data_IF_799148849840
#
_entry.id   IF_799148849840
#
_cell.length_a   1.000
_cell.length_b   1.000
_cell.length_c   1.000
_cell.angle_alpha   90.00
_cell.angle_beta   90.00
_cell.angle_gamma   90.00
#
_symmetry.space_group_name_H-M   'P 1'
#
loop_
_entity.id
_entity.type
_entity.pdbx_description
1 polymer ?
#
# COMPACT_ATOMS: atom_id res chain seq x y z
N UNK A 1 6.56 -14.42 -1.30
CA UNK A 1 7.29 -14.56 -2.38
C UNK A 1 6.81 -14.61 -3.66
N UNK A 2 6.08 -16.01 -4.24
CA UNK A 2 4.95 -16.08 -5.42
C UNK A 2 3.92 -15.15 -5.96
N UNK A 3 2.86 -14.92 -4.77
CA UNK A 3 2.26 -13.81 -4.41
C UNK A 3 2.40 -12.49 -5.43
N UNK A 4 3.72 -12.08 -5.01
CA UNK A 4 4.20 -10.92 -5.09
C UNK A 4 5.06 -10.78 -6.59
N UNK A 5 5.39 -12.59 -7.28
CA UNK A 5 5.93 -12.48 -8.66
C UNK A 5 4.55 -12.52 -9.60
N UNK A 6 3.81 -13.26 -8.96
CA UNK A 6 2.35 -13.35 -9.80
C UNK A 6 1.42 -11.81 -10.28
N UNK A 7 1.87 -11.27 -9.81
CA UNK A 7 1.43 -9.78 -9.51
C UNK A 7 2.21 -8.60 -10.08
N UNK A 8 3.40 -9.20 -10.25
CA UNK A 8 4.40 -8.08 -10.83
C UNK A 8 3.96 -8.25 -12.78
N UNK A 9 4.59 -6.32 -13.07
CA UNK A 9 4.33 -6.29 -14.27
C UNK A 9 6.08 -6.19 -14.75
N UNK A 10 6.00 -6.84 -16.15
CA UNK A 10 7.21 -6.77 -16.49
C UNK A 10 8.00 -5.72 -17.41
N UNK A 11 6.70 -4.90 -17.53
CA UNK A 11 7.35 -3.95 -18.74
C UNK A 11 7.15 -2.14 -17.92
N UNK A 12 6.01 -2.32 -17.04
CA UNK A 12 5.10 -0.92 -16.27
C UNK A 12 5.90 -0.80 -15.39
N UNK A 13 6.07 0.22 -14.72
CA UNK A 13 6.77 0.77 -13.41
C UNK A 13 5.35 0.85 -12.36
N UNK A 14 4.94 2.12 -13.13
CA UNK A 14 4.04 2.85 -11.92
C UNK A 14 2.87 1.86 -11.66
N UNK A 15 1.91 1.48 -13.19
CA UNK A 15 0.94 0.78 -12.71
C UNK A 15 0.57 0.05 -14.09
N UNK A 16 -0.34 -1.35 -13.38
CA UNK A 16 -0.49 -2.15 -14.88
C UNK A 16 -1.45 -1.90 -15.91
N UNK A 17 -1.27 -2.52 -16.96
CA UNK A 17 -1.65 -2.47 -17.94
C UNK A 17 -3.79 -2.69 -17.64
N UNK A 18 -4.55 -1.60 -17.69
CA UNK A 18 -5.65 -1.50 -17.02
C UNK A 18 -6.20 -0.84 -15.83
N UNK A 19 -4.90 -0.71 -15.09
CA UNK A 19 -5.33 -0.13 -13.96
C UNK A 19 -6.39 1.35 -14.24
N UNK A 20 -7.58 1.10 -12.91
CA UNK A 20 -8.39 2.01 -12.88
C UNK A 20 -8.22 3.10 -11.56
N UNK A 21 -7.50 4.10 -11.90
CA UNK A 21 -7.63 4.99 -10.69
C UNK A 21 -8.65 5.75 -10.18
N UNK A 22 -9.92 6.09 -11.05
CA UNK A 22 -11.04 6.74 -10.47
C UNK A 22 -11.39 4.94 -9.34
N UNK A 23 -11.98 4.70 -10.24
CA UNK A 23 -12.11 2.91 -9.14
C UNK A 23 -11.77 2.60 -7.92
N UNK A 24 -10.17 2.63 -7.63
CA UNK A 24 -9.39 2.38 -6.99
C UNK A 24 -9.37 3.25 -5.89
N UNK A 25 -9.42 4.56 -6.67
CA UNK A 25 -9.75 6.30 -5.41
C UNK A 25 -10.77 5.81 -4.66
N UNK A 26 -11.81 5.65 -5.47
CA UNK A 26 -13.38 5.18 -4.85
C UNK A 26 -13.18 4.73 -3.51
N UNK A 27 -12.73 3.25 -3.70
CA UNK A 27 -12.30 1.92 -3.02
C UNK A 27 -11.94 2.51 -1.61
N UNK A 28 -10.43 3.08 -2.01
CA UNK A 28 -9.97 3.60 -1.06
C UNK A 28 -10.25 4.91 0.02
N UNK A 29 -11.57 5.73 -0.61
CA UNK A 29 -12.42 6.71 0.53
C UNK A 29 -13.01 5.84 1.11
N UNK A 30 -13.39 4.81 0.66
CA UNK A 30 -14.35 4.08 1.35
C UNK A 30 -13.29 3.28 2.50
N UNK A 31 -12.69 3.04 2.28
CA UNK A 31 -11.68 1.98 3.16
C UNK A 31 -11.20 2.98 4.50
N UNK A 32 -11.09 4.45 4.14
CA UNK A 32 -10.59 5.42 5.20
C UNK A 32 -11.90 5.96 5.65
N UNK A 33 -12.67 5.97 5.11
CA UNK A 33 -14.30 6.22 6.15
C UNK A 33 -14.39 5.29 7.10
N UNK A 34 -14.36 3.56 6.80
CA UNK A 34 -14.38 2.62 7.42
C UNK A 34 -13.58 2.65 8.80
N UNK A 35 -12.08 3.35 8.27
CA UNK A 35 -10.99 3.01 9.05
C UNK A 35 -11.50 3.64 10.14
N UNK A 36 -11.95 5.12 9.76
CA UNK A 36 -12.15 6.36 10.97
C UNK A 36 -13.67 5.85 11.85
N UNK A 37 -14.07 5.28 10.82
CA UNK A 37 -15.59 4.50 12.06
C UNK A 37 -14.83 3.69 13.09
N UNK A 38 -14.23 2.68 12.51
CA UNK A 38 -13.83 1.80 13.44
C UNK A 38 -12.96 2.04 14.59
N UNK A 39 -11.90 2.94 14.27
CA UNK A 39 -10.67 3.38 15.28
C UNK A 39 -10.61 4.84 15.98
N UNK A 40 -11.66 5.11 15.42
CA UNK A 40 -12.17 6.86 15.78
C UNK A 40 -10.55 7.25 15.83
N UNK A 41 -9.79 7.20 14.86
CA UNK A 41 -8.57 7.83 14.61
C UNK A 41 -8.72 8.58 13.43
N UNK A 42 -8.45 9.93 13.00
CA UNK A 42 -8.46 10.83 11.66
C UNK A 42 -7.32 10.72 11.09
N UNK A 43 -6.99 9.77 10.11
CA UNK A 43 -6.34 10.43 9.09
C UNK A 43 -5.68 10.94 8.12
N UNK A 44 -4.56 11.75 7.94
CA UNK A 44 -4.24 12.41 7.00
C UNK A 44 -4.37 11.64 5.58
N UNK A 45 -5.46 12.20 4.69
CA UNK A 45 -5.10 11.05 3.60
C UNK A 45 -4.34 11.87 2.13
N UNK A 46 -3.88 11.11 1.54
CA UNK A 46 -3.13 11.32 0.10
C UNK A 46 -3.55 10.68 -1.00
N UNK A 47 -3.84 11.41 -2.26
CA UNK A 47 -3.94 10.69 -3.30
C UNK A 47 -3.79 11.51 -4.14
N UNK A 48 -4.16 10.47 -6.00
CA UNK A 48 -4.06 11.87 -7.00
C UNK A 48 -2.76 12.91 -7.35
N UNK A 49 -3.13 13.95 -7.56
CA UNK A 49 -2.40 15.12 -7.58
C UNK A 49 -0.89 15.26 -6.77
N UNK A 50 -1.23 14.52 -5.27
CA UNK A 50 -0.36 14.71 -4.27
C UNK A 50 0.75 13.34 -4.11
N UNK A 51 0.28 12.44 -5.28
CA UNK A 51 1.38 11.48 -5.18
C UNK A 51 1.51 10.98 -6.73
N UNK A 52 2.46 11.56 -7.54
CA UNK A 52 2.86 11.03 -8.69
C UNK A 52 4.48 10.43 -8.83
N UNK A 53 4.55 10.14 -10.07
CA UNK A 53 5.87 8.83 -10.04
C UNK A 53 5.64 7.99 -9.50
N UNK A 54 4.84 7.17 -8.70
CA UNK A 54 4.64 6.06 -8.02
C UNK A 54 4.15 5.23 -7.94
N UNK A 55 4.02 3.56 -7.68
CA UNK A 55 3.67 2.43 -7.27
C UNK A 55 2.49 2.26 -6.44
N UNK A 56 2.02 3.48 -6.15
CA UNK A 56 1.06 3.37 -5.31
C UNK A 56 -0.22 4.56 -5.41
N UNK A 57 -1.51 4.65 -5.37
CA UNK A 57 -2.21 5.37 -5.77
C UNK A 57 -2.91 5.93 -4.73
N UNK A 58 -2.69 5.86 -3.41
CA UNK A 58 -3.17 6.15 -2.41
C UNK A 58 -2.33 6.15 -0.97
N UNK A 59 -2.31 6.93 -0.16
CA UNK A 59 -1.95 6.64 1.30
C UNK A 59 -2.88 7.26 2.52
N UNK A 60 -2.61 6.53 3.52
CA UNK A 60 -3.35 6.87 5.18
C UNK A 60 -2.50 7.56 5.89
N UNK A 61 -2.04 8.15 6.59
CA UNK A 61 -1.46 8.51 7.61
C UNK A 61 -1.81 8.58 8.88
N UNK A 62 -1.94 8.05 9.93
CA UNK A 62 -2.53 7.41 10.79
C UNK A 62 -1.94 8.16 12.13
N UNK A 63 -1.95 8.44 13.20
CA UNK A 63 -1.50 8.53 14.56
C UNK A 63 -1.09 6.94 15.14
N UNK A 64 0.04 6.70 15.86
CA UNK A 64 -0.01 5.93 17.19
C UNK A 64 0.48 6.21 18.57
N UNK A 65 -0.44 6.25 19.26
CA UNK A 65 -0.16 7.60 20.49
C UNK A 65 -0.45 8.50 20.22
N UNK A 66 1.22 9.59 20.66
CA UNK A 66 0.79 11.07 21.07
C UNK A 66 2.07 11.70 19.60
N UNK A 67 3.52 10.43 19.37
CA UNK A 67 4.77 11.10 18.78
C UNK A 67 4.67 10.34 17.38
N UNK A 68 3.97 9.13 17.15
CA UNK A 68 4.50 8.39 16.28
C UNK A 68 3.27 8.09 14.98
N UNK A 69 3.79 8.47 13.80
CA UNK A 69 2.62 8.46 12.14
C UNK A 69 3.32 7.12 11.35
N UNK A 70 2.03 6.25 11.54
CA UNK A 70 2.18 5.36 10.66
C UNK A 70 1.88 5.99 9.09
N UNK A 71 2.22 4.94 7.96
CA UNK A 71 1.25 5.22 6.26
C UNK A 71 1.16 3.59 6.15
N UNK A 72 0.01 3.70 5.78
CA UNK A 72 -0.77 2.34 5.19
C UNK A 72 -1.14 3.07 3.86
N UNK A 73 -0.28 2.30 3.26
CA UNK A 73 0.25 2.54 1.50
C UNK A 73 -0.63 1.06 0.64
N UNK A 74 -1.15 2.26 -0.33
CA UNK A 74 -2.17 1.14 -1.59
C UNK A 74 -1.63 0.82 -3.12
N UNK A 75 -0.76 -0.03 -3.18
CA UNK A 75 0.02 -0.18 -4.46
C UNK A 75 -1.17 -0.29 -5.86
N UNK A 76 -0.89 0.06 -6.71
CA UNK A 76 -1.18 0.00 -7.93
C UNK A 76 -1.25 -1.46 -8.59
N UNK A 77 -0.33 -2.42 -7.69
CA UNK A 77 -0.40 -3.40 -8.21
C UNK A 77 -1.49 -4.64 -6.72
N UNK A 78 -1.53 -5.51 -7.95
CA UNK A 78 -2.08 -6.65 -6.68
C UNK A 78 -3.27 -6.24 -5.49
N UNK A 79 -4.01 -5.32 -5.85
CA UNK A 79 -4.76 -4.88 -4.67
C UNK A 79 -4.09 -4.61 -3.19
N UNK A 80 -2.51 -4.86 -3.26
CA UNK A 80 -1.60 -4.84 -2.02
C UNK A 80 -2.26 -3.56 -1.18
N UNK A 81 -1.74 -3.53 -0.08
CA UNK A 81 -1.60 -2.39 1.25
C UNK A 81 -0.59 -2.96 2.00
N UNK A 82 0.21 -2.55 2.42
CA UNK A 82 0.87 -2.56 3.48
C UNK A 82 1.03 -1.03 4.56
N UNK A 83 1.72 -1.20 5.78
CA UNK A 83 2.12 -0.25 6.28
C UNK A 83 3.72 -0.24 6.42
N UNK A 84 3.62 0.55 6.27
CA UNK A 84 5.50 1.18 6.28
C UNK A 84 6.10 1.26 7.38
N UNK A 85 7.07 0.53 7.64
CA UNK A 85 7.26 0.17 9.35
C UNK A 85 6.15 -0.42 10.54
N UNK A 86 5.91 -1.49 10.16
CA UNK A 86 4.58 -1.86 11.12
C UNK A 86 5.55 -2.03 12.16
N UNK A 87 6.40 -1.44 12.93
CA UNK A 87 6.63 -2.06 14.62
C UNK A 87 6.28 -0.87 15.02
N UNK A 88 5.75 -1.51 16.35
CA UNK A 88 4.95 -0.83 16.92
C UNK A 88 3.27 0.31 16.99
N UNK A 89 2.87 -0.53 15.79
CA UNK A 89 1.35 -0.72 15.81
C UNK A 89 0.68 -1.42 16.69
N UNK A 90 -0.13 -0.95 17.59
CA UNK A 90 -0.62 -2.11 18.66
C UNK A 90 -1.35 -3.40 17.53
N UNK A 91 -1.74 -4.35 18.36
CA UNK A 91 -2.45 -5.49 17.82
C UNK A 91 -3.70 -5.29 16.98
N UNK A 92 -4.58 -4.43 17.64
CA UNK A 92 -5.91 -3.96 17.57
C UNK A 92 -6.16 -3.28 16.37
N UNK A 93 -5.45 -2.36 16.32
CA UNK A 93 -5.32 -1.34 15.40
C UNK A 93 -4.73 -2.47 14.02
N UNK A 94 -3.68 -2.97 13.99
CA UNK A 94 -3.18 -3.82 13.21
C UNK A 94 -4.98 -5.20 12.71
N UNK A 95 -5.18 -6.07 13.84
CA UNK A 95 -6.78 -6.31 13.08
C UNK A 95 -7.39 -5.61 12.49
N UNK A 96 -7.70 -4.69 13.07
CA UNK A 96 -8.82 -3.90 12.23
C UNK A 96 -8.74 -3.46 10.96
N UNK A 97 -7.71 -3.12 10.86
CA UNK A 97 -6.69 -2.99 9.54
C UNK A 97 -7.08 -4.12 8.53
N UNK A 98 -6.62 -5.25 8.89
CA UNK A 98 -6.39 -6.82 8.44
C UNK A 98 -8.62 -6.95 7.86
N UNK A 99 -9.06 -7.14 8.72
CA UNK A 99 -10.28 -7.00 9.04
C UNK A 99 -10.72 -6.24 7.30
N UNK A 100 -10.74 -5.13 7.81
CA UNK A 100 -10.95 -3.96 6.60
C UNK A 100 -10.42 -4.35 5.04
N UNK A 101 -9.31 -4.97 5.71
CA UNK A 101 -8.71 -4.82 4.15
C UNK A 101 -9.24 -6.79 3.32
N UNK A 102 -9.85 -7.46 4.46
CA UNK A 102 -10.28 -8.72 3.79
C UNK A 102 -11.84 -7.72 3.15
N UNK A 103 -12.21 -7.16 3.97
CA UNK A 103 -13.66 -6.71 3.71
C UNK A 103 -13.53 -5.58 2.38
N UNK A 104 -12.88 -5.07 1.85
CA UNK A 104 -12.71 -4.23 0.75
C UNK A 104 -11.93 -4.35 -0.36
N UNK A 105 -11.93 -6.42 -0.03
CA UNK A 105 -10.44 -7.01 -1.43
C UNK A 105 -9.47 -6.53 -1.82
N UNK A 106 -8.90 -5.96 -0.31
CA UNK A 106 -7.23 -5.60 -0.63
C UNK A 106 -6.25 -6.88 0.16
N UNK A 107 -5.02 -7.17 -0.52
CA UNK A 107 -4.55 -8.22 0.22
C UNK A 107 -3.31 -7.59 0.81
N UNK A 108 -3.18 -7.49 2.32
CA UNK A 108 -2.35 -7.41 2.95
C UNK A 108 -0.67 -7.95 3.20
N UNK A 109 0.27 -6.86 2.74
CA UNK A 109 1.54 -7.70 2.63
C UNK A 109 2.36 -7.03 3.66
N UNK A 110 2.71 -8.21 4.80
CA UNK A 110 3.74 -7.49 5.90
C UNK A 110 4.70 -6.82 5.34
N UNK A 111 5.58 -6.17 6.35
CA UNK A 111 6.73 -4.71 5.64
C UNK A 111 8.05 -5.90 5.00
N UNK A 112 7.80 -7.01 6.06
CA UNK A 112 8.96 -8.03 6.24
C UNK A 112 9.58 -8.39 5.42
N UNK A 113 8.66 -8.93 4.52
CA UNK A 113 8.40 -9.12 2.84
C UNK A 113 8.85 -8.45 1.91
N UNK A 114 8.36 -6.98 1.92
CA UNK A 114 9.08 -6.10 0.72
C UNK A 114 9.76 -5.97 1.17
N UNK A 115 10.90 -5.83 2.41
CA UNK A 115 12.08 -5.54 2.51
C UNK A 115 13.23 -6.58 1.88
N UNK A 116 12.86 -7.47 0.93
CA UNK A 116 13.47 -8.40 0.63
C UNK A 116 13.97 -7.86 -0.63
N UNK A 117 14.65 -8.82 -1.09
CA UNK A 117 15.28 -8.50 -2.50
C UNK A 117 14.30 -8.78 -3.86
N UNK A 118 14.41 -7.85 -4.44
CA UNK A 118 13.29 -7.63 -6.25
C UNK A 118 13.85 -8.86 -6.95
N UNK A 119 13.26 -9.87 -6.92
CA UNK A 119 13.47 -10.98 -7.89
C UNK A 119 12.30 -11.25 -8.58
N UNK A 120 11.77 -10.01 -9.51
CA UNK A 120 10.75 -10.12 -10.70
C UNK A 120 11.07 -10.06 -11.54
N UNK A 121 10.39 -9.92 -12.69
CA UNK A 121 10.95 -10.01 -14.34
C UNK A 121 10.97 -8.48 -14.66
N UNK A 122 10.81 -7.15 -14.42
CA UNK A 122 10.83 -6.02 -14.48
C UNK A 122 12.59 -5.91 -14.66
N UNK A 123 12.87 -5.82 -15.99
CA UNK A 123 14.38 -5.63 -16.49
C UNK A 123 14.36 -3.89 -16.54
N UNK A 124 13.55 -3.10 -16.10
CA UNK A 124 13.32 -1.85 -16.56
C UNK A 124 14.25 -1.05 -16.24
N UNK A 125 14.91 -1.02 -15.23
CA UNK A 125 16.02 0.00 -14.05
C UNK A 125 16.92 -0.36 -13.35
N UNK A 126 18.07 0.19 -13.27
CA UNK A 126 18.98 0.31 -12.15
C UNK A 126 18.31 1.35 -11.11
N UNK A 127 17.79 0.57 -9.95
CA UNK A 127 17.17 1.45 -8.59
C UNK A 127 16.17 0.52 -7.97
N UNK A 128 15.66 -0.68 -8.86
CA UNK A 128 14.45 -1.70 -8.07
C UNK A 128 15.21 -2.65 -7.44
N UNK A 129 15.61 -2.37 -6.20
CA UNK A 129 16.34 -3.33 -5.50
C UNK A 129 15.63 -4.37 -4.59
N UNK A 130 14.20 -4.01 -4.32
CA UNK A 130 13.01 -4.19 -2.86
C UNK A 130 11.79 -4.40 -3.63
N UNK A 131 10.96 -5.48 -2.85
CA UNK A 131 9.54 -5.05 -3.71
C UNK A 131 9.13 -4.24 -2.59
N UNK A 132 9.60 -3.37 -1.87
CA UNK A 132 9.08 -1.95 -1.10
C UNK A 132 8.97 -1.20 -2.33
N UNK A 133 10.72 -0.98 -3.38
CA UNK A 133 10.65 0.03 -3.92
C UNK A 133 9.68 -0.47 -5.65
N UNK A 134 9.31 -1.75 -5.80
CA UNK A 134 8.59 -1.96 -6.92
C UNK A 134 6.50 -1.34 -6.62
N UNK A 135 6.45 -1.82 -5.52
CA UNK A 135 5.05 -1.93 -5.10
C UNK A 135 4.36 -0.54 -4.37
N UNK A 136 5.27 -0.04 -3.55
CA UNK A 136 4.88 1.04 -2.36
C UNK A 136 5.77 2.37 -2.58
N UNK A 137 6.89 2.60 -3.19
CA UNK A 137 7.27 3.41 -3.61
C UNK A 137 7.13 4.65 -4.86
N UNK A 138 7.77 5.79 -4.46
CA UNK A 138 8.28 6.35 -5.56
C UNK A 138 9.32 6.05 -6.99
N UNK A 139 8.91 5.88 -8.02
CA UNK A 139 9.61 5.30 -9.28
C UNK A 139 10.30 6.79 -10.22
#
# INVERSE_FOLDING_TARGET
MELLKINDDPERWEYPLGFDYESEQERFLQFATAFFAALNISPMIETGACIQDASFHSQLIFPVGLVRYHSLRFSNFGSFITINDDEGVPDEILSTILELADRFEYTYIPYQYLDADYTGSNLGVTGIDSWWIRYFDYV
#
